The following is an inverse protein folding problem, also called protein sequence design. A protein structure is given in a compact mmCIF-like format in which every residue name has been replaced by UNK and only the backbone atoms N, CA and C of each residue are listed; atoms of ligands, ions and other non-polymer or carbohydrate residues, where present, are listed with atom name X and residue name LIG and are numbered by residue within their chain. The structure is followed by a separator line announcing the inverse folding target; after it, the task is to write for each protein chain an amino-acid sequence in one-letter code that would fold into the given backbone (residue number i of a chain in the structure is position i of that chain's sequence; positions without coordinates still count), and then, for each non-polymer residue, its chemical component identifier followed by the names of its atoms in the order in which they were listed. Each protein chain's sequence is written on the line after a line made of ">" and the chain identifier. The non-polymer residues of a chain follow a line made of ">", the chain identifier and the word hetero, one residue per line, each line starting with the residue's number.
data_IF_665167266013
#
_entry.id   IF_665167266013
#
_cell.length_a   1.000
_cell.length_b   1.000
_cell.length_c   1.000
_cell.angle_alpha   90.00
_cell.angle_beta   90.00
_cell.angle_gamma   90.00
#
_symmetry.space_group_name_H-M   'P 1'
#
loop_
_entity.id
_entity.type
_entity.pdbx_description
1 polymer ?
#
# COMPACT_ATOMS: atom_id res chain seq x y z
N UNK A 1 -11.58 9.40 21.52
CA UNK A 1 -11.46 10.00 19.83
C UNK A 1 -12.48 9.14 19.26
N UNK A 2 -13.04 9.65 17.91
CA UNK A 2 -14.21 8.73 17.42
C UNK A 2 -13.30 7.50 16.86
N UNK A 3 -13.76 6.74 17.25
CA UNK A 3 -13.19 4.80 17.22
C UNK A 3 -13.74 4.70 15.85
N UNK A 4 -14.09 4.96 14.96
CA UNK A 4 -14.63 4.88 13.25
C UNK A 4 -14.05 4.40 12.73
N UNK A 5 -14.24 3.09 12.66
CA UNK A 5 -13.27 2.03 11.58
C UNK A 5 -13.71 2.43 9.99
N UNK A 6 -12.31 2.10 9.13
CA UNK A 6 -12.58 2.24 7.77
C UNK A 6 -12.26 1.33 7.71
N UNK A 7 -12.66 1.71 6.17
CA UNK A 7 -12.55 0.44 5.22
C UNK A 7 -12.08 1.30 3.66
N UNK A 8 -10.33 0.50 3.34
CA UNK A 8 -9.62 1.08 2.61
C UNK A 8 -10.01 0.12 0.79
N UNK A 9 -10.76 0.49 0.02
CA UNK A 9 -10.59 -0.79 -0.86
C UNK A 9 -9.50 0.25 -2.40
N UNK A 10 -8.74 -1.17 -2.65
CA UNK A 10 -7.84 -0.78 -3.83
C UNK A 10 -8.20 -0.96 -5.07
N UNK A 11 -8.38 -0.60 -6.06
CA UNK A 11 -8.44 -0.95 -7.52
C UNK A 11 -7.25 -0.29 -8.01
N UNK A 12 -6.71 -2.15 -8.26
CA UNK A 12 -5.87 -2.06 -9.62
C UNK A 12 -5.71 -1.58 -11.20
N UNK A 13 -5.08 -0.97 -11.60
CA UNK A 13 -5.39 -0.69 -13.27
C UNK A 13 -5.47 -1.95 -14.16
N UNK A 14 -6.11 -3.09 -13.62
CA UNK A 14 -6.22 -4.28 -13.95
C UNK A 14 -7.37 -4.33 -15.31
N UNK A 15 -8.95 -3.56 -14.40
CA UNK A 15 -10.12 -3.96 -15.74
C UNK A 15 -10.56 -2.59 -16.10
N UNK A 16 -11.39 -2.32 -16.83
CA UNK A 16 -11.96 -1.18 -17.56
C UNK A 16 -12.69 -0.40 -17.21
N UNK A 17 -12.32 1.34 -17.30
CA UNK A 17 -13.10 2.60 -16.62
C UNK A 17 -14.46 2.15 -16.18
N UNK A 18 -15.43 1.65 -17.13
CA UNK A 18 -16.72 1.75 -17.19
C UNK A 18 -17.59 0.78 -16.20
N UNK A 19 -16.27 -0.42 -16.46
CA UNK A 19 -17.08 -1.36 -15.56
C UNK A 19 -16.89 -0.64 -13.77
N UNK A 20 -15.33 -0.22 -13.34
CA UNK A 20 -15.14 0.11 -12.01
C UNK A 20 -16.15 1.41 -11.66
N UNK A 21 -16.42 2.14 -12.55
CA UNK A 21 -17.53 3.46 -12.57
C UNK A 21 -19.08 2.52 -12.57
N UNK A 22 -19.75 2.14 -12.90
CA UNK A 22 -20.79 1.12 -12.90
C UNK A 22 -20.54 0.21 -11.39
N UNK A 23 -19.67 -0.34 -11.39
CA UNK A 23 -20.05 -0.89 -9.88
C UNK A 23 -19.52 -0.16 -8.55
N UNK A 24 -18.72 0.74 -8.48
CA UNK A 24 -19.17 1.85 -7.89
C UNK A 24 -20.61 2.61 -7.55
N UNK A 25 -21.06 2.93 -8.87
CA UNK A 25 -22.89 3.18 -8.57
C UNK A 25 -24.01 2.28 -8.98
N UNK A 26 -23.43 0.84 -8.52
CA UNK A 26 -24.08 0.00 -8.16
C UNK A 26 -23.56 -0.44 -6.49
N UNK A 27 -23.31 -0.02 -5.46
CA UNK A 27 -22.63 0.05 -4.26
C UNK A 27 -24.04 -0.23 -3.39
N UNK A 28 -24.69 -1.03 -2.78
CA UNK A 28 -25.55 -0.86 -2.32
C UNK A 28 -25.29 -1.07 -0.63
N UNK A 29 -24.72 -0.07 0.02
CA UNK A 29 -24.02 -0.13 1.84
C UNK A 29 -25.51 -0.23 2.55
N UNK A 30 -25.09 -1.23 3.34
CA UNK A 30 -26.11 -1.32 4.63
C UNK A 30 -26.48 0.18 4.71
N UNK A 31 -27.97 0.50 5.52
CA UNK A 31 -27.91 1.99 6.37
C UNK A 31 -27.26 1.97 7.26
N UNK A 32 -27.04 0.83 8.18
CA UNK A 32 -26.11 1.13 9.34
C UNK A 32 -24.93 1.10 9.31
N UNK A 33 -24.27 1.02 7.47
CA UNK A 33 -22.85 1.14 7.50
C UNK A 33 -22.53 2.95 7.67
N UNK A 34 -21.50 3.12 8.37
CA UNK A 34 -21.04 4.51 8.84
C UNK A 34 -20.35 5.63 7.51
N UNK A 35 -21.04 6.59 7.61
CA UNK A 35 -20.85 7.60 6.61
C UNK A 35 -19.37 8.06 6.76
N UNK A 36 -18.71 8.30 5.73
CA UNK A 36 -17.02 8.74 5.89
C UNK A 36 -16.15 7.47 6.42
N UNK A 37 -16.70 6.41 6.29
CA UNK A 37 -16.06 5.21 6.36
C UNK A 37 -15.14 4.71 5.17
N UNK A 38 -15.43 4.54 4.32
CA UNK A 38 -15.09 4.47 3.06
C UNK A 38 -14.50 4.84 1.91
N UNK A 39 -13.21 4.53 1.81
CA UNK A 39 -12.02 4.98 0.68
C UNK A 39 -11.72 4.35 -0.35
N UNK A 40 -11.84 5.21 -1.26
CA UNK A 40 -11.39 3.86 -2.49
C UNK A 40 -10.41 4.52 -3.31
N UNK A 41 -9.22 3.63 -3.31
CA UNK A 41 -7.90 3.73 -4.17
C UNK A 41 -8.01 3.57 -5.33
N UNK A 42 -7.85 4.35 -6.38
CA UNK A 42 -8.37 4.04 -8.24
C UNK A 42 -6.53 5.10 -8.51
N UNK A 43 -6.49 4.21 -9.52
CA UNK A 43 -5.47 4.39 -10.44
C UNK A 43 -5.90 6.08 -11.23
N UNK A 44 -5.02 7.12 -11.52
CA UNK A 44 -5.30 8.31 -11.49
C UNK A 44 -6.06 8.51 -12.61
N UNK A 45 -6.08 7.74 -13.68
CA UNK A 45 -6.91 7.86 -14.98
C UNK A 45 -8.42 7.40 -14.38
N UNK A 46 -8.62 6.61 -13.63
CA UNK A 46 -9.93 6.65 -13.35
C UNK A 46 -10.34 7.34 -12.07
N UNK A 47 -9.22 8.22 -11.12
CA UNK A 47 -10.15 8.87 -10.74
C UNK A 47 -10.57 10.09 -11.09
N UNK A 48 -9.55 10.93 -12.32
CA UNK A 48 -10.25 11.81 -13.04
C UNK A 48 -11.83 11.48 -13.85
N UNK A 49 -12.02 10.52 -13.88
CA UNK A 49 -13.15 9.84 -14.76
C UNK A 49 -14.43 9.60 -14.03
N UNK A 50 -14.24 8.76 -12.36
CA UNK A 50 -14.80 8.34 -11.77
C UNK A 50 -15.53 9.95 -10.69
N UNK A 51 -14.66 11.06 -11.05
CA UNK A 51 -15.12 12.42 -10.11
C UNK A 51 -16.79 13.10 -10.60
N UNK A 52 -16.95 13.11 -11.96
CA UNK A 52 -18.23 13.25 -12.70
C UNK A 52 -19.42 12.64 -12.18
N UNK A 53 -18.85 11.28 -12.25
CA UNK A 53 -19.98 9.94 -11.93
C UNK A 53 -20.06 9.91 -10.50
N UNK A 54 -18.98 10.31 -9.16
CA UNK A 54 -18.96 10.04 -7.95
C UNK A 54 -19.04 11.15 -7.70
N UNK A 55 -19.42 12.26 -7.51
CA UNK A 55 -18.82 13.91 -6.76
C UNK A 55 -20.19 13.81 -5.64
N UNK A 56 -21.06 13.10 -5.51
CA UNK A 56 -22.39 12.98 -4.68
C UNK A 56 -22.24 11.53 -4.02
N UNK A 57 -21.16 11.01 -3.83
CA UNK A 57 -20.98 9.44 -2.56
C UNK A 57 -20.57 9.41 -1.87
N UNK A 58 -20.95 8.98 -0.84
CA UNK A 58 -20.23 9.03 0.68
C UNK A 58 -19.03 8.60 0.70
N UNK A 59 -18.20 8.43 -0.57
CA UNK A 59 -17.31 7.65 -0.45
C UNK A 59 -16.18 8.97 -0.98
N UNK A 60 -14.19 8.37 0.29
CA UNK A 60 -13.53 8.98 0.05
C UNK A 60 -12.75 8.47 -1.12
N UNK A 61 -12.03 9.66 -2.14
CA UNK A 61 -11.17 8.78 -3.27
C UNK A 61 -9.83 9.14 -2.58
N UNK A 62 -8.79 8.37 -3.31
CA UNK A 62 -7.46 8.96 -3.55
C UNK A 62 -6.56 8.14 -4.45
N UNK A 63 -5.42 8.16 -4.61
CA UNK A 63 -4.76 7.99 -5.35
C UNK A 63 -4.21 6.55 -5.51
N UNK A 64 -3.57 5.69 -6.26
CA UNK A 64 -3.14 4.96 -5.99
C UNK A 64 -1.25 4.65 -5.99
N UNK A 65 -1.12 5.93 -6.63
CA UNK A 65 0.43 6.59 -6.39
C UNK A 65 0.33 7.87 -6.28
N UNK A 66 1.76 8.57 -6.48
CA UNK A 66 2.09 9.47 -6.90
C UNK A 66 3.06 10.07 -7.30
N UNK A 67 4.12 10.73 -7.65
CA UNK A 67 5.59 11.39 -7.97
C UNK A 67 5.82 11.73 -7.20
N UNK A 68 7.34 11.47 -6.65
CA UNK A 68 8.14 12.63 -5.84
C UNK A 68 8.36 13.55 -6.04
N UNK A 69 8.03 14.24 -5.78
CA UNK A 69 8.47 15.69 -6.21
C UNK A 69 10.31 16.40 -5.86
N UNK A 70 10.66 14.91 -6.38
CA UNK A 70 12.20 15.41 -6.74
C UNK A 70 12.44 15.99 -8.15
N UNK A 71 13.79 16.72 -8.06
CA UNK A 71 14.14 18.05 -9.34
C UNK A 71 14.00 17.70 -10.33
N UNK A 72 14.46 16.64 -10.39
CA UNK A 72 15.39 16.02 -11.61
C UNK A 72 15.38 14.74 -12.77
N UNK A 73 13.89 14.55 -13.10
CA UNK A 73 13.82 13.58 -13.94
C UNK A 73 11.72 13.38 -13.89
N UNK A 74 11.51 14.26 -14.92
CA UNK A 74 9.57 13.91 -14.62
C UNK A 74 9.13 13.24 -16.34
N UNK A 75 8.85 12.06 -16.39
CA UNK A 75 8.28 11.63 -18.01
C UNK A 75 7.04 10.91 -17.90
N UNK A 76 6.32 10.45 -17.12
CA UNK A 76 5.21 10.29 -16.85
C UNK A 76 4.28 9.98 -15.36
N UNK A 77 5.23 10.73 -14.06
CA UNK A 77 4.37 10.53 -12.78
C UNK A 77 3.62 11.82 -12.53
N UNK A 78 2.21 11.63 -11.49
CA UNK A 78 1.44 12.53 -11.48
C UNK A 78 1.91 13.20 -9.88
N UNK A 79 2.30 14.28 -10.10
CA UNK A 79 2.57 15.01 -9.04
C UNK A 79 1.11 15.67 -8.06
N UNK A 80 1.25 15.72 -6.96
CA UNK A 80 0.50 15.65 -5.93
C UNK A 80 -0.54 17.41 -6.10
N UNK A 81 -0.44 18.02 -7.03
CA UNK A 81 -1.37 18.99 -7.67
C UNK A 81 -2.30 18.94 -8.49
N UNK A 82 -1.72 17.55 -9.43
CA UNK A 82 -3.06 17.12 -9.73
C UNK A 82 -4.07 16.28 -9.30
N UNK A 83 -3.95 15.88 -8.25
CA UNK A 83 -4.21 15.01 -7.23
C UNK A 83 -5.29 16.10 -6.55
N UNK A 84 -4.82 17.41 -5.98
CA UNK A 84 -5.88 18.37 -5.31
C UNK A 84 -7.27 18.82 -6.25
N UNK A 85 -6.61 18.80 -7.94
CA UNK A 85 -7.48 19.09 -9.02
C UNK A 85 -8.28 17.84 -9.27
N UNK A 86 -7.81 16.84 -8.83
CA UNK A 86 -8.85 15.49 -8.91
C UNK A 86 -9.64 15.60 -7.53
N UNK A 87 -9.73 15.90 -6.95
CA UNK A 87 -10.39 15.97 -5.41
C UNK A 87 -9.91 15.21 -4.82
N UNK A 88 -9.29 14.35 -5.03
CA UNK A 88 -7.94 13.09 -3.89
C UNK A 88 -8.50 13.98 -2.49
N UNK A 89 -8.72 12.77 -1.69
CA UNK A 89 -8.58 13.07 -0.38
C UNK A 89 -7.13 12.52 0.39
N UNK A 90 -6.53 11.65 -0.18
CA UNK A 90 -5.73 10.40 0.08
C UNK A 90 -4.89 9.99 -1.05
N UNK A 91 -3.42 9.52 -0.74
CA UNK A 91 -3.03 8.54 -1.65
C UNK A 91 -1.93 7.69 -1.30
N UNK A 92 -1.98 6.39 -1.67
CA UNK A 92 -1.62 5.35 -1.34
C UNK A 92 0.16 5.90 -1.61
N UNK A 93 1.24 5.08 -0.32
CA UNK A 93 2.97 5.81 -1.01
C UNK A 93 3.18 4.30 -0.54
N UNK A 94 4.57 3.91 -0.79
CA UNK A 94 5.34 2.68 -0.52
C UNK A 94 4.81 1.43 -0.51
N UNK A 95 3.68 1.23 -1.49
CA UNK A 95 3.06 0.10 -1.46
C UNK A 95 4.52 -1.00 -1.76
N UNK A 96 4.01 -2.66 -1.28
CA UNK A 96 5.12 -3.58 -1.39
C UNK A 96 5.54 -3.94 -2.36
N UNK A 97 4.64 -3.81 -3.64
CA UNK A 97 5.23 -4.22 -4.74
C UNK A 97 5.44 -3.00 -5.33
N UNK A 98 5.89 -1.71 -5.21
CA UNK A 98 6.45 -0.92 -5.82
C UNK A 98 7.90 -0.83 -5.42
N UNK A 99 7.87 -0.77 -4.58
CA UNK A 99 9.34 -1.45 -3.36
C UNK A 99 9.97 -2.32 -4.00
N UNK A 100 9.24 -3.56 -4.33
CA UNK A 100 10.12 -4.85 -4.60
C UNK A 100 10.12 -4.84 -6.33
N UNK A 101 9.26 -3.80 -7.20
CA UNK A 101 9.57 -4.60 -8.59
C UNK A 101 10.00 -3.12 -9.31
N UNK A 102 9.56 -1.80 -8.69
CA UNK A 102 10.38 -0.56 -9.39
C UNK A 102 11.07 0.14 -8.52
N UNK A 103 11.61 -0.70 -7.31
CA UNK A 103 12.54 -0.61 -6.39
C UNK A 103 12.46 1.22 -5.61
N UNK A 104 11.17 1.20 -5.03
CA UNK A 104 11.30 2.79 -4.40
C UNK A 104 11.42 2.41 -3.41
N UNK A 105 12.58 3.70 -3.25
CA UNK A 105 13.29 3.63 -1.62
C UNK A 105 12.67 4.71 -0.91
N UNK A 106 13.70 4.45 0.00
CA UNK A 106 12.65 5.09 1.55
C UNK A 106 12.98 6.88 1.14
N UNK A 107 13.87 7.32 0.71
CA UNK A 107 14.18 7.98 0.85
C UNK A 107 12.99 8.62 -0.76
N UNK A 108 12.80 8.28 -1.63
CA UNK A 108 11.67 8.52 -2.56
C UNK A 108 10.23 8.60 -1.50
N UNK A 109 10.21 7.80 -1.01
CA UNK A 109 8.78 7.75 0.00
C UNK A 109 8.78 8.89 0.68
N UNK A 110 9.88 9.39 0.72
CA UNK A 110 9.62 10.51 2.33
C UNK A 110 9.23 11.47 1.81
N UNK A 111 9.63 11.99 0.30
CA UNK A 111 9.32 12.88 -0.37
C UNK A 111 8.04 13.08 -0.91
N UNK A 112 7.26 11.91 -1.27
CA UNK A 112 5.85 11.46 -1.36
C UNK A 112 5.24 11.85 -0.31
N UNK A 113 5.19 11.40 0.90
CA UNK A 113 4.88 12.13 1.90
C UNK A 113 4.79 13.50 2.51
N UNK A 114 5.72 13.96 2.01
CA UNK A 114 6.16 15.58 2.32
C UNK A 114 5.19 16.25 1.20
N UNK A 115 5.61 15.67 0.04
CA UNK A 115 4.97 16.40 -1.41
C UNK A 115 3.11 16.42 -0.77
N UNK A 116 2.68 14.89 -0.28
CA UNK A 116 0.99 14.96 0.25
C UNK A 116 0.96 15.70 0.99
N UNK A 117 1.89 16.12 2.24
CA UNK A 117 1.25 16.65 3.33
C UNK A 117 0.86 18.13 3.06
N UNK A 118 2.44 18.55 2.34
CA UNK A 118 1.85 20.06 1.62
C UNK A 118 0.97 20.43 1.07
N UNK A 119 0.59 19.57 -0.13
CA UNK A 119 -0.44 20.08 -0.50
C UNK A 119 -1.91 19.46 0.20
N UNK A 120 -1.77 19.15 0.97
CA UNK A 120 -3.52 18.31 2.63
C UNK A 120 -3.55 17.58 1.89
N UNK A 121 -3.03 16.67 1.34
CA UNK A 121 -3.59 15.17 0.53
C UNK A 121 -3.22 14.30 2.13
N UNK A 122 -3.98 13.39 2.33
CA UNK A 122 -3.38 12.56 3.35
C UNK A 122 -2.77 11.32 3.02
N UNK A 123 -1.49 11.07 3.51
CA UNK A 123 -0.71 9.69 3.15
C UNK A 123 -1.33 8.55 4.16
N UNK A 124 -1.22 7.49 2.76
CA UNK A 124 -1.55 6.66 3.29
C UNK A 124 0.00 5.70 3.22
N UNK A 125 0.88 5.51 4.16
CA UNK A 125 1.82 4.83 3.98
C UNK A 125 1.62 3.39 3.84
N UNK A 126 2.24 2.95 2.84
CA UNK A 126 2.50 1.29 3.30
C UNK A 126 3.66 0.62 3.80
N UNK A 127 3.42 -0.12 4.74
CA UNK A 127 4.82 -0.57 5.26
C UNK A 127 4.73 -2.30 5.77
N UNK A 128 5.82 -3.17 5.73
CA UNK A 128 5.60 -4.05 5.93
C UNK A 128 6.44 -5.13 5.29
N UNK A 129 6.62 -6.12 5.52
CA UNK A 129 7.38 -7.24 5.13
C UNK A 129 7.11 -8.12 3.81
N UNK A 130 7.84 -8.92 2.83
CA UNK A 130 7.50 -9.54 1.76
C UNK A 130 7.29 -11.14 2.72
N UNK A 131 6.68 -11.83 1.75
CA UNK A 131 6.76 -13.03 2.65
C UNK A 131 7.28 -14.13 2.21
N UNK A 132 8.52 -13.84 2.03
CA UNK A 132 10.29 -14.77 2.46
C UNK A 132 10.00 -14.04 3.81
N UNK A 133 10.36 -13.01 3.91
CA UNK A 133 10.49 -12.40 5.22
C UNK A 133 9.94 -12.50 6.54
N UNK A 134 8.97 -12.90 6.00
CA UNK A 134 7.44 -13.44 7.06
C UNK A 134 7.72 -14.93 7.50
N UNK A 135 7.98 -15.18 6.68
CA UNK A 135 8.71 -17.29 6.53
C UNK A 135 10.12 -17.21 7.36
N UNK A 136 10.72 -16.34 7.22
CA UNK A 136 12.01 -16.56 7.82
C UNK A 136 12.08 -15.48 8.97
N UNK A 137 10.96 -14.68 9.65
CA UNK A 137 10.60 -13.86 11.33
C UNK A 137 11.20 -12.50 11.30
N UNK A 138 11.37 -12.12 9.98
CA UNK A 138 12.34 -10.64 10.02
C UNK A 138 11.02 -9.51 10.25
N UNK A 139 9.90 -9.81 10.23
CA UNK A 139 8.65 -8.81 10.30
C UNK A 139 9.00 -7.89 11.30
N UNK A 140 9.40 -8.16 12.37
CA UNK A 140 9.87 -7.20 13.42
C UNK A 140 11.12 -6.10 12.78
N UNK A 141 12.54 -6.66 12.00
CA UNK A 141 13.34 -6.04 11.91
C UNK A 141 12.92 -5.26 10.72
N UNK A 142 11.94 -5.77 9.43
CA UNK A 142 11.55 -4.60 8.51
C UNK A 142 10.59 -3.86 9.38
N UNK A 143 9.82 -4.22 9.45
CA UNK A 143 9.13 -2.76 10.28
C UNK A 143 9.52 -1.37 10.87
N UNK A 144 10.86 -2.20 11.94
CA UNK A 144 11.37 -1.10 12.08
C UNK A 144 12.02 -0.32 11.21
N UNK A 145 12.93 -0.65 10.47
CA UNK A 145 13.30 -0.31 9.31
C UNK A 145 12.83 0.73 8.84
N UNK A 146 11.27 0.15 8.10
CA UNK A 146 11.30 1.17 7.15
C UNK A 146 10.32 1.97 7.65
N UNK A 147 9.93 1.88 8.74
CA UNK A 147 9.22 3.24 9.41
C UNK A 147 10.09 4.24 9.89
N UNK A 148 11.61 3.81 10.34
CA UNK A 148 12.65 4.75 10.96
C UNK A 148 13.18 5.61 9.23
N UNK A 149 13.71 4.57 8.37
CA UNK A 149 13.93 5.27 7.49
C UNK A 149 13.10 6.14 6.53
N UNK A 150 11.51 5.85 6.44
CA UNK A 150 10.74 6.36 5.67
C UNK A 150 10.44 7.66 6.61
N UNK A 151 10.64 7.84 8.08
CA UNK A 151 9.57 8.62 8.90
C UNK A 151 10.27 9.26 10.06
N UNK A 152 11.54 9.14 9.87
CA UNK A 152 11.99 9.70 11.20
C UNK A 152 12.29 11.36 11.02
N UNK A 153 12.54 11.86 9.95
CA UNK A 153 12.05 13.22 9.46
C UNK A 153 11.36 13.94 9.57
N UNK A 154 10.42 13.48 9.97
CA UNK A 154 8.93 14.44 9.98
C UNK A 154 8.47 14.87 11.53
N UNK A 155 8.06 15.63 12.09
CA UNK A 155 7.13 16.36 13.44
C UNK A 155 6.07 15.20 13.61
N UNK A 156 6.07 15.17 15.46
CA UNK A 156 5.16 14.65 15.39
C UNK A 156 3.15 15.02 15.25
N UNK A 157 3.53 16.02 14.82
CA UNK A 157 2.28 16.84 14.42
C UNK A 157 1.85 16.24 12.52
N UNK A 158 3.03 16.31 11.74
CA UNK A 158 3.03 15.69 10.63
C UNK A 158 2.77 14.32 10.91
N UNK A 159 3.61 13.23 11.31
CA UNK A 159 3.18 12.00 11.68
C UNK A 159 1.70 11.75 12.05
N UNK A 160 1.24 12.45 13.10
CA UNK A 160 -0.11 12.45 12.94
C UNK A 160 -1.26 12.58 11.98
N UNK A 161 -0.70 13.11 10.60
CA UNK A 161 -1.59 13.26 9.66
C UNK A 161 -1.62 11.90 8.72
N UNK A 162 -0.36 11.38 8.76
CA UNK A 162 -0.10 10.05 8.41
C UNK A 162 -1.56 8.43 8.40
N UNK A 163 -1.50 8.24 7.79
CA UNK A 163 -2.22 6.75 7.77
C UNK A 163 -1.30 5.90 7.72
N UNK A 164 -1.44 4.80 8.02
CA UNK A 164 -0.12 3.66 8.61
C UNK A 164 -1.01 2.01 8.09
N UNK A 165 -0.69 1.70 6.80
CA UNK A 165 -1.37 0.24 6.03
C UNK A 165 -0.14 -0.66 6.34
N UNK A 166 0.07 -1.23 7.25
CA UNK A 166 0.29 -3.18 7.51
C UNK A 166 -0.33 -3.65 5.92
N UNK A 167 0.98 -3.86 5.43
CA UNK A 167 1.01 -4.20 3.35
C UNK A 167 1.68 -5.29 3.42
N UNK A 168 1.50 -6.47 3.85
CA UNK A 168 2.75 -7.54 3.15
C UNK A 168 1.73 -8.50 2.50
N UNK A 169 2.35 -8.45 0.80
CA UNK A 169 2.08 -9.01 0.09
C UNK A 169 2.30 -10.38 0.11
N UNK A 170 1.37 -11.45 0.77
CA UNK A 170 1.78 -12.76 0.43
C UNK A 170 1.47 -13.37 2.38
N UNK A 171 1.77 -12.52 3.01
CA UNK A 171 1.86 -13.43 4.34
C UNK A 171 0.32 -13.10 4.89
N UNK A 172 -0.20 -14.02 5.80
CA UNK A 172 -1.80 -13.86 6.06
C UNK A 172 -2.81 -14.30 5.13
N UNK A 173 -1.98 -15.01 4.00
CA UNK A 173 -3.29 -15.44 3.23
C UNK A 173 -3.80 -16.63 3.05
N UNK A 174 -4.07 -17.14 3.71
CA UNK A 174 -5.08 -18.52 4.30
C UNK A 174 -5.59 -17.82 5.51
N UNK A 175 -7.04 -18.13 6.15
CA UNK A 175 -7.72 -18.06 7.13
C UNK A 175 -6.82 -18.28 8.34
N UNK A 176 -6.29 -19.70 8.35
CA UNK A 176 -5.35 -20.26 9.18
C UNK A 176 -4.26 -19.50 9.70
N UNK A 177 -3.75 -18.63 8.69
CA UNK A 177 -2.68 -17.60 9.01
C UNK A 177 -3.26 -16.13 9.48
N UNK A 178 -4.09 -15.53 8.86
CA UNK A 178 -4.65 -14.65 9.61
C UNK A 178 -5.64 -15.02 11.14
N UNK A 179 -4.71 -15.29 11.94
CA UNK A 179 -5.45 -14.98 13.12
C UNK A 179 -5.30 -13.74 13.81
N UNK A 180 -6.53 -13.62 14.80
CA UNK A 180 -6.74 -12.06 15.49
C UNK A 180 -5.45 -12.30 16.25
N UNK A 181 -4.80 -13.49 16.78
CA UNK A 181 -3.70 -13.00 17.51
C UNK A 181 -2.27 -12.86 16.82
N UNK A 182 -1.90 -13.19 15.08
CA UNK A 182 -1.26 -12.61 15.03
C UNK A 182 -1.56 -10.95 14.52
N UNK A 183 -2.54 -10.52 14.35
CA UNK A 183 -3.03 -9.12 13.78
C UNK A 183 -2.48 -8.37 14.89
N UNK A 184 -2.68 -9.03 16.08
CA UNK A 184 -2.27 -8.56 17.55
C UNK A 184 -0.79 -8.10 17.67
N UNK A 185 -0.33 -9.12 17.33
CA UNK A 185 1.56 -9.31 17.62
C UNK A 185 1.87 -8.53 15.99
N UNK A 186 1.49 -8.56 15.01
CA UNK A 186 1.79 -7.20 14.28
C UNK A 186 1.60 -5.80 14.68
N UNK A 187 0.81 -5.55 14.97
CA UNK A 187 -0.14 -4.20 15.70
C UNK A 187 0.63 -3.75 17.15
N UNK A 188 1.00 -4.91 17.73
CA UNK A 188 2.23 -4.51 18.68
C UNK A 188 3.76 -3.94 18.56
N UNK A 189 3.82 -5.05 17.64
CA UNK A 189 5.15 -4.35 17.35
C UNK A 189 5.34 -3.19 15.98
N UNK A 190 4.10 -3.19 15.72
CA UNK A 190 4.14 -1.34 15.12
C UNK A 190 4.13 -0.60 16.11
N UNK A 191 3.89 -0.53 17.10
CA UNK A 191 2.70 0.16 18.18
C UNK A 191 4.63 0.57 19.38
N UNK A 192 4.98 -0.49 19.11
CA UNK A 192 6.44 -0.41 20.28
C UNK A 192 7.63 0.71 18.96
N UNK A 193 7.37 0.41 17.71
CA UNK A 193 7.93 1.28 17.31
C UNK A 193 7.89 2.96 16.84
N UNK A 194 6.38 2.77 17.53
CA UNK A 194 5.83 4.25 17.21
C UNK A 194 6.22 4.94 18.18
N UNK A 195 5.86 4.42 19.31
CA UNK A 195 6.42 4.87 20.98
C UNK A 195 7.62 4.96 21.28
N UNK A 196 8.66 4.26 20.39
CA UNK A 196 10.26 4.65 20.52
C UNK A 196 10.71 5.57 19.76
N UNK A 197 9.74 6.02 18.09
CA UNK A 197 9.99 7.12 17.64
C UNK A 197 9.16 8.44 18.09
N UNK A 198 8.43 8.35 18.93
CA UNK A 198 7.35 9.62 18.71
C UNK A 198 7.15 9.84 19.87
N UNK A 199 6.86 8.64 20.94
CA UNK A 199 6.71 8.64 22.33
C UNK A 199 4.89 8.01 22.20
N UNK A 200 4.67 7.86 23.75
CA UNK A 200 3.08 6.87 23.98
C UNK A 200 2.30 8.01 23.38
N UNK A 201 2.26 9.35 23.98
CA UNK A 201 0.96 10.08 23.60
C UNK A 201 1.16 9.91 21.79
N UNK A 202 1.74 10.20 21.02
CA UNK A 202 1.89 10.45 19.47
C UNK A 202 1.63 8.86 18.86
N UNK A 203 2.10 8.14 19.35
CA UNK A 203 1.71 6.65 18.77
C UNK A 203 0.40 6.18 19.50
N UNK A 204 -0.46 6.12 20.56
CA UNK A 204 -1.47 5.86 20.70
C UNK A 204 -2.94 6.94 19.56
N UNK A 205 -2.20 7.80 19.17
CA UNK A 205 -3.23 8.28 17.91
C UNK A 205 -3.04 8.16 16.29
N UNK A 206 -2.33 7.17 16.40
CA UNK A 206 -2.00 6.50 14.84
C UNK A 206 -2.94 5.75 14.59
N UNK A 207 -2.44 6.10 13.22
CA UNK A 207 -4.34 5.00 12.80
C UNK A 207 -3.40 4.28 11.98
N UNK A 208 -3.58 2.81 12.05
CA UNK A 208 -2.91 1.71 11.58
C UNK A 208 -4.20 0.89 10.95
N UNK A 209 -4.38 0.53 10.30
CA UNK A 209 -5.05 -0.24 9.44
C UNK A 209 -4.43 -1.51 8.60
N UNK A 210 -4.81 -2.33 8.32
CA UNK A 210 -4.55 -3.93 7.75
C UNK A 210 -4.64 -4.20 6.87
N UNK A 211 -3.82 -4.76 5.87
CA UNK A 211 -3.91 -5.63 4.80
C UNK A 211 -4.62 -6.82 5.36
N UNK A 212 -5.76 -7.51 4.38
CA UNK A 212 -6.14 -8.51 4.01
C UNK A 212 -6.77 -9.04 2.56
N UNK A 213 -6.30 -10.58 2.70
CA UNK A 213 -7.08 -11.21 1.26
C UNK A 213 -8.68 -10.97 1.75
N UNK A 214 -9.32 -11.10 0.25
CA UNK A 214 -10.65 -10.96 0.23
C UNK A 214 -11.18 -12.82 0.66
N UNK A 215 -10.82 -13.24 1.98
CA UNK A 215 -11.44 -14.45 1.98
C UNK A 215 -13.01 -14.30 1.85
N UNK A 216 -13.70 -15.73 1.40
CA UNK A 216 -14.48 -16.43 1.16
C UNK A 216 -15.23 -17.32 2.24
N UNK A 217 -15.97 -17.17 3.13
CA UNK A 217 -16.54 -16.02 4.11
C UNK A 217 -15.39 -15.13 4.58
N UNK A 218 -15.40 -14.13 4.84
CA UNK A 218 -14.76 -12.95 5.54
C UNK A 218 -14.76 -13.97 7.05
N UNK A 219 -13.22 -14.25 7.78
CA UNK A 219 -13.45 -14.28 9.08
C UNK A 219 -13.90 -13.02 10.22
N UNK A 220 -14.89 -13.45 10.81
CA UNK A 220 -15.86 -11.80 11.73
C UNK A 220 -14.79 -11.92 12.49
N UNK A 221 -13.94 -12.98 13.10
CA UNK A 221 -13.03 -13.06 14.38
C UNK A 221 -11.96 -11.81 14.35
N UNK A 222 -11.91 -11.52 12.75
CA UNK A 222 -10.85 -10.59 12.45
C UNK A 222 -11.30 -9.16 12.97
N UNK A 223 -12.68 -9.06 12.64
CA UNK A 223 -13.13 -7.71 13.14
C UNK A 223 -13.35 -7.41 14.38
N UNK A 224 -14.15 -8.54 15.22
CA UNK A 224 -14.79 -8.41 16.98
C UNK A 224 -13.83 -7.67 17.80
N UNK A 225 -12.69 -7.89 17.53
CA UNK A 225 -11.92 -7.51 18.63
C UNK A 225 -10.26 -7.11 17.93
N UNK A 226 -10.33 -6.54 16.51
CA UNK A 226 -9.12 -6.05 16.22
C UNK A 226 -8.57 -4.40 16.90
N UNK A 227 -7.09 -4.06 16.92
CA UNK A 227 -6.31 -3.10 16.95
C UNK A 227 -6.57 -2.17 16.09
N UNK A 228 -6.91 -2.38 14.74
CA UNK A 228 -6.74 -1.87 13.87
C UNK A 228 -7.80 -1.04 13.90
N UNK A 229 -7.33 0.27 12.90
CA UNK A 229 -8.62 1.65 13.28
C UNK A 229 -9.22 1.31 11.57
N UNK A 230 -8.70 0.43 10.73
CA UNK A 230 -9.35 -0.04 9.60
C UNK A 230 -8.61 -1.38 9.23
N UNK A 231 -9.65 -1.92 7.71
CA UNK A 231 -9.19 -2.86 6.82
C UNK A 231 -8.91 -2.29 5.59
N UNK A 232 -7.64 -2.79 4.54
CA UNK A 232 -7.26 -2.75 3.54
C UNK A 232 -7.77 -3.65 2.71
N UNK A 233 -7.71 -3.68 1.53
CA UNK A 233 -8.61 -4.99 0.28
C UNK A 233 -8.06 -4.77 -0.42
N UNK A 234 -7.50 -5.31 -1.63
CA UNK A 234 -7.02 -5.08 -2.78
C UNK A 234 -8.37 -6.10 -3.51
N UNK A 235 -8.67 -5.56 -5.01
CA UNK A 235 -9.68 -6.35 -5.37
C UNK A 235 -8.99 -6.88 -6.86
N UNK A 236 -9.52 -8.20 -6.32
CA UNK A 236 -8.76 -9.11 -7.20
C UNK A 236 -9.58 -10.05 -8.67
N UNK A 237 -10.79 -9.18 -8.34
CA UNK A 237 -11.75 -10.10 -9.39
C UNK A 237 -12.80 -8.58 -9.50
N UNK A 238 -12.86 -8.83 -11.01
CA UNK A 238 -14.06 -7.95 -11.60
C UNK A 238 -15.59 -7.89 -10.97
N UNK A 239 -15.49 -8.92 -10.65
CA UNK A 239 -16.92 -9.32 -9.51
C UNK A 239 -17.57 -8.19 -8.62
N UNK A 240 -18.13 -7.65 -8.88
CA UNK A 240 -18.67 -6.68 -7.88
C UNK A 240 -19.59 -7.11 -6.93
N UNK A 241 -19.96 -7.84 -7.24
CA UNK A 241 -21.11 -8.69 -5.66
C UNK A 241 -20.40 -9.03 -4.55
N UNK A 242 -19.22 -9.38 -4.83
CA UNK A 242 -18.24 -9.84 -3.45
C UNK A 242 -18.01 -8.38 -3.48
N UNK A 243 -17.48 -7.27 -3.64
CA UNK A 243 -17.09 -6.01 -2.81
C UNK A 243 -18.57 -5.55 -1.94
N UNK A 244 -19.91 -5.85 -2.91
CA UNK A 244 -21.03 -5.40 -1.86
C UNK A 244 -21.16 -6.60 -1.00
N UNK A 245 -20.80 -8.05 -0.65
CA UNK A 245 -21.51 -8.64 0.31
C UNK A 245 -20.27 -8.65 1.23
N UNK A 246 -18.66 -8.30 0.47
CA UNK A 246 -18.15 -8.40 1.52
C UNK A 246 -18.04 -6.74 2.74
N UNK A 247 -18.74 -6.05 1.97
CA UNK A 247 -19.27 -4.46 2.45
C UNK A 247 -20.34 -4.81 4.16
N UNK A 248 -21.26 -5.75 3.31
CA UNK A 248 -22.50 -5.86 4.15
C UNK A 248 -21.97 -6.70 5.50
N UNK A 249 -21.30 -7.59 4.99
CA UNK A 249 -20.81 -8.95 6.00
C UNK A 249 -19.50 -7.64 7.39
N UNK A 250 -19.03 -7.32 6.71
CA UNK A 250 -18.13 -6.32 7.63
C UNK A 250 -18.47 -5.24 8.46
N UNK A 251 -19.59 -4.43 7.88
CA UNK A 251 -20.51 -3.56 8.05
C UNK A 251 -21.01 -3.36 9.67
N UNK A 252 -21.13 -4.52 10.14
CA UNK A 252 -21.53 -4.50 11.86
C UNK A 252 -21.07 -4.07 12.54
N UNK A 253 -19.04 -4.95 12.16
CA UNK A 253 -17.77 -4.11 12.93
C UNK A 253 -17.30 -3.22 12.75
N UNK A 254 -17.96 -1.96 11.91
CA UNK A 254 -17.59 -1.08 11.26
C UNK A 254 -18.33 0.24 11.82
N UNK A 255 -18.33 0.68 13.16
CA UNK A 255 -19.24 1.50 13.60
C UNK A 255 -17.89 1.73 15.15
N UNK A 256 -18.38 2.46 16.20
CA UNK A 256 -18.07 2.76 17.27
C UNK A 256 -17.44 2.13 18.27
N UNK A 257 -16.77 0.90 17.70
CA UNK A 257 -15.99 -0.32 18.35
C UNK A 257 -14.96 0.47 19.38
N UNK A 258 -15.00 0.44 20.34
CA UNK A 258 -13.42 0.57 21.17
C UNK A 258 -11.93 0.00 21.12
N UNK A 259 -11.32 0.46 20.42
CA UNK A 259 -10.06 0.25 20.09
C UNK A 259 -9.84 0.02 22.01
N UNK A 260 -9.27 -0.95 22.20
CA UNK A 260 -8.60 -1.29 22.87
C UNK A 260 -7.11 -1.58 22.81
N UNK A 261 -6.07 -1.03 23.24
CA UNK A 261 -5.13 -0.92 23.19
C UNK A 261 -4.47 -2.70 24.22
N UNK A 262 -4.36 -3.58 23.94
CA UNK A 262 -3.64 -4.60 24.23
C UNK A 262 -2.80 -4.58 24.78
N UNK A 263 -2.41 -3.58 25.85
CA UNK A 263 -1.04 -3.63 26.66
C UNK A 263 -1.20 -5.01 27.47
N UNK A 264 0.31 -5.52 26.59
CA UNK A 264 -0.06 -6.82 27.78
C UNK A 264 0.94 -6.08 29.36
N UNK A 265 0.34 -6.42 30.60
CA UNK A 265 1.55 -6.16 31.86
C UNK A 265 2.72 -7.02 31.42
N UNK A 266 3.65 -6.70 30.45
CA UNK A 266 4.95 -7.01 30.79
C UNK A 266 5.86 -5.40 31.22
N UNK A 267 6.10 -5.57 31.97
CA UNK A 267 7.24 -4.39 32.48
C UNK A 267 7.98 -4.08 31.04
N UNK A 268 7.92 -2.89 30.69
CA UNK A 268 9.40 -2.11 30.11
C UNK A 268 10.58 -1.96 30.65
N UNK A 269 11.25 -3.25 30.48
CA UNK A 269 12.85 -3.20 31.31
C UNK A 269 13.42 -2.55 30.27
N UNK A 270 13.85 -1.42 31.06
CA UNK A 270 14.59 0.15 30.27
C UNK A 270 16.07 -0.87 30.03
N UNK A 271 16.63 -1.14 29.01
CA UNK A 271 18.01 -1.12 29.49
C UNK A 271 18.65 0.05 29.79
N UNK A 272 19.59 -0.83 30.91
CA UNK A 272 20.59 -0.05 31.50
C UNK A 272 21.96 -0.09 30.64
N UNK A 273 22.23 1.39 30.75
CA UNK A 273 23.79 1.68 30.00
C UNK A 273 24.79 1.16 30.85
N UNK A 274 25.32 0.27 30.73
CA UNK A 274 26.60 -0.54 31.29
C UNK A 274 27.49 0.50 30.11
N UNK A 275 28.01 1.83 30.60
CA UNK A 275 29.33 2.20 30.16
C UNK A 275 30.50 1.15 30.49
N UNK A 276 31.00 0.96 29.16
CA UNK A 276 32.26 -0.15 29.34
C UNK A 276 33.14 0.18 28.14
N UNK A 277 33.79 1.93 28.33
CA UNK A 277 34.75 2.20 27.64
C UNK A 277 35.86 0.93 27.77
N UNK A 278 36.44 0.53 26.40
CA UNK A 278 37.54 -0.10 26.73
C UNK A 278 38.03 -0.16 24.98
N UNK A 279 39.67 0.21 24.85
CA UNK A 279 40.12 0.56 23.78
C UNK A 279 40.69 -0.86 22.84
N UNK A 280 41.39 -0.39 21.52
CA UNK A 280 41.40 -1.89 20.71
C UNK A 280 42.40 -1.65 20.88
N UNK A 281 42.99 -3.27 21.50
CA UNK A 281 44.49 -3.95 21.02
C UNK A 281 44.58 -5.03 19.86
N UNK A 282 46.04 -4.97 19.25
CA UNK A 282 46.24 -5.11 18.19
C UNK A 282 47.17 -6.53 18.18
N UNK A 283 47.29 -6.96 17.30
CA UNK A 283 48.00 -8.19 17.01
C UNK A 283 47.13 -9.68 17.04
N UNK A 284 47.34 -10.61 16.34
CA UNK A 284 48.43 -11.59 15.53
C UNK A 284 47.77 -12.39 14.74
N UNK A 285 48.83 -12.76 13.79
CA UNK A 285 49.25 -13.69 12.58
C UNK A 285 48.92 -15.51 13.18
N UNK A 286 48.43 -16.12 12.69
CA UNK A 286 48.68 -17.18 12.82
C UNK A 286 47.79 -18.01 11.21
N UNK A 287 48.86 -18.35 10.24
CA UNK A 287 48.48 -19.02 9.22
C UNK A 287 47.84 -20.86 9.69
N UNK A 288 47.29 -21.87 9.19
CA UNK A 288 46.80 -22.82 8.73
C UNK A 288 46.17 -22.77 7.35
N UNK A 289 46.90 -23.73 6.70
CA UNK A 289 47.00 -24.50 5.67
C UNK A 289 46.27 -25.22 4.93
N UNK A 290 44.96 -25.43 4.75
CA UNK A 290 44.68 -26.94 4.35
C UNK A 290 43.90 -26.63 3.03
N UNK A 291 44.85 -26.98 2.07
CA UNK A 291 44.35 -27.47 0.52
C UNK A 291 43.38 -28.55 0.73
N UNK A 292 42.22 -28.29 -0.34
CA UNK A 292 41.32 -29.28 -0.71
C UNK A 292 40.93 -28.60 -2.01
N UNK A 293 41.37 -29.26 -2.95
CA UNK A 293 40.59 -28.87 -4.75
C UNK A 293 39.66 -30.36 -4.48
N UNK A 294 38.90 -29.56 -5.64
CA UNK A 294 38.31 -30.40 -6.59
C UNK A 294 36.63 -29.63 -6.99
N UNK A 295 36.62 -29.44 -8.18
CA UNK A 295 35.45 -29.15 -9.13
C UNK A 295 34.73 -28.80 -8.91
N UNK A 296 33.83 -27.96 -10.78
CA UNK A 296 32.37 -27.41 -10.00
C UNK A 296 31.96 -28.25 -10.98
N UNK A 297 30.37 -28.62 -9.99
CA UNK A 297 28.87 -29.32 -10.62
C UNK A 297 27.88 -28.35 -10.25
N UNK A 298 27.72 -27.12 -11.20
CA UNK A 298 26.60 -26.20 -10.86
C UNK A 298 25.35 -26.71 -12.57
N UNK A 299 24.22 -27.51 -12.08
CA UNK A 299 22.91 -27.52 -13.05
C UNK A 299 22.68 -26.60 -13.34
N UNK A 300 22.91 -25.89 -14.71
CA UNK A 300 21.47 -25.06 -14.81
C UNK A 300 20.67 -24.75 -15.05
N UNK A 301 20.05 -24.07 -13.86
CA UNK A 301 18.22 -24.71 -14.04
C UNK A 301 17.79 -23.90 -15.54
N UNK A 302 16.89 -24.41 -16.28
CA UNK A 302 16.18 -24.19 -17.45
C UNK A 302 15.41 -23.02 -17.28
N UNK A 303 15.13 -22.20 -18.33
CA UNK A 303 14.03 -21.28 -18.08
C UNK A 303 12.47 -21.80 -18.13
N UNK A 304 11.55 -21.75 -17.19
CA UNK A 304 10.59 -21.69 -16.85
C UNK A 304 9.49 -21.05 -18.06
N UNK A 305 8.96 -21.93 -18.77
CA UNK A 305 7.93 -21.72 -19.26
C UNK A 305 6.54 -20.82 -19.32
N UNK A 306 6.19 -19.94 -19.50
CA UNK A 306 5.16 -18.71 -19.48
C UNK A 306 4.36 -19.58 -20.56
N UNK A 307 2.81 -19.96 -19.91
CA UNK A 307 2.17 -20.77 -20.43
C UNK A 307 1.13 -19.13 -20.97
N UNK A 308 1.77 -18.87 -22.40
CA UNK A 308 0.47 -17.71 -22.83
C UNK A 308 -1.13 -18.45 -22.61
N UNK A 309 -1.98 -17.91 -22.85
CA UNK A 309 -3.17 -17.76 -22.61
C UNK A 309 -3.51 -17.43 -23.92
N UNK A 310 -3.89 -17.94 -24.83
CA UNK A 310 -4.42 -17.52 -26.15
C UNK A 310 -5.44 -17.33 -26.04
N UNK A 311 -5.92 -16.05 -25.90
CA UNK A 311 -7.54 -15.82 -25.97
C UNK A 311 -7.76 -15.31 -28.12
N UNK A 312 -8.72 -16.29 -28.11
CA UNK A 312 -8.86 -16.63 -29.83
C UNK A 312 -10.00 -14.66 -29.94
N UNK A 313 -9.33 -13.84 -30.39
CA UNK A 313 -10.23 -13.05 -31.25
C UNK A 313 -10.15 -13.12 -32.53
N UNK A 314 -11.10 -13.49 -33.08
CA UNK A 314 -11.19 -13.63 -34.41
C UNK A 314 -11.82 -11.91 -34.92
N UNK A 315 -10.62 -11.77 -35.77
CA UNK A 315 -10.46 -10.26 -36.07
C UNK A 315 -11.48 -10.79 -37.21
N UNK A 316 -12.31 -9.57 -37.26
CA UNK A 316 -13.64 -9.40 -38.31
C UNK A 316 -12.77 -8.28 -39.31
N UNK A 317 -12.26 -9.11 -40.38
CA UNK A 317 -11.81 -8.28 -41.44
C UNK A 317 -13.03 -6.72 -41.48
N UNK A 318 -12.75 -5.32 -41.26
CA UNK A 318 -13.17 -4.68 -42.08
C UNK A 318 -11.92 -3.76 -43.45
N UNK A 319 -12.60 -4.49 -44.00
CA UNK A 319 -12.32 -3.85 -45.53
C UNK A 319 -12.78 -2.67 -45.87
N UNK A 320 -11.65 -1.89 -45.78
CA UNK A 320 -11.92 -0.30 -46.77
C UNK A 320 -11.75 -0.31 -48.31
N UNK A 321 -12.86 0.27 -48.81
CA UNK A 321 -12.79 0.61 -50.26
C UNK A 321 -11.50 1.64 -50.62
N UNK A 322 -10.36 1.62 -51.42
CA UNK A 322 -9.79 2.21 -52.29
C UNK A 322 -10.33 3.33 -51.95
N UNK A 323 -9.32 4.65 -51.86
CA UNK A 323 -9.26 5.45 -52.45
C UNK A 323 -7.96 5.75 -52.68
N UNK A 324 -7.88 7.02 -53.98
CA UNK A 324 -6.72 6.99 -54.91
C UNK A 324 -6.12 8.27 -54.71
N UNK A 325 -4.64 7.86 -55.01
CA UNK A 325 -3.93 8.81 -55.13
C UNK A 325 -4.03 10.49 -55.39
N UNK A 326 -4.45 11.26 -55.03
CA UNK A 326 -4.33 12.50 -55.79
C UNK A 326 -4.32 14.06 -54.18
N UNK A 327 -3.66 15.14 -54.95
CA UNK A 327 -3.18 15.85 -54.22
C UNK A 327 -3.11 16.00 -53.05
N UNK A 328 -1.28 16.01 -52.69
CA UNK A 328 -0.44 17.02 -51.74
C UNK A 328 -0.58 18.18 -52.21
N UNK A 329 -0.75 19.24 -51.10
CA UNK A 329 -1.14 20.38 -50.93
C UNK A 329 0.02 20.49 -49.78
N UNK A 330 1.18 21.73 -50.48
CA UNK A 330 2.08 21.82 -49.74
C UNK A 330 1.22 22.63 -48.12
N UNK A 331 2.12 22.72 -47.03
CA UNK A 331 1.95 23.46 -45.90
C UNK A 331 2.55 25.24 -46.43
N UNK A 332 1.99 25.95 -46.30
CA UNK A 332 1.97 27.52 -46.31
C UNK A 332 3.19 27.83 -45.10
N UNK A 333 4.16 28.67 -45.22
CA UNK A 333 5.12 28.94 -44.12
C UNK A 333 4.47 30.41 -43.24
N UNK A 334 4.55 29.73 -41.89
CA UNK A 334 4.49 30.85 -41.11
C UNK A 334 5.17 32.24 -41.33
N UNK A 335 4.21 33.32 -41.25
CA UNK A 335 4.74 34.73 -41.09
C UNK A 335 4.65 34.99 -39.83
N UNK A 336 5.78 35.65 -38.76
CA UNK A 336 6.22 36.72 -37.81
C UNK A 336 6.50 37.53 -38.30
N UNK A 337 6.36 39.11 -37.39
CA UNK A 337 5.81 39.02 -35.89
C UNK A 337 3.94 39.65 -36.04
#
# INVERSE_FOLDING_TARGET
>A
MDNQRLILWHWEALYPYDLVAKGLCSLNLPEEFPKDSMYIALPHDYLVQALDTLNNSQFHFGSSDMLDATPETFTSSIAASFLVESKANFVLIGKALDRNQIKESSESINYKIRSALKEKITPFFCFGETREEFEDGHTEAIIKKQLSDCLTSFTADEIKQIYFIYDTPGALKTISEATPRALNEIYEIALRQYISLWGEEVALQLKTICYLEPFKPLPKELFENSPFAGFYFKMIDANLSFFCEAAKEIAPFFGNFPIKPIVSDTEIVTPTIVDNLDKPEESARTDLSTTVSLTPDVPALAPTQFLAIQTDLSIHNFSNPSLSEEELEKPSPLKEP
#
